data_IF_440153132154
#
_entry.id   IF_440153132154
#
_cell.length_a   1.000
_cell.length_b   1.000
_cell.length_c   1.000
_cell.angle_alpha   90.00
_cell.angle_beta   90.00
_cell.angle_gamma   90.00
#
_symmetry.space_group_name_H-M   'P 1'
#
loop_
_entity.id
_entity.type
_entity.pdbx_description
1 polymer ?
#
# COMPACT_ATOMS: atom_id res chain seq x y z
N UNK A 1 20.77 -11.02 -21.65
CA UNK A 1 20.50 -11.65 -20.39
C UNK A 1 19.20 -11.26 -19.95
N UNK A 2 18.23 -12.95 -19.47
CA UNK A 2 17.06 -12.68 -18.57
C UNK A 2 17.37 -11.70 -17.73
N UNK A 3 17.17 -10.60 -17.22
CA UNK A 3 17.16 -10.63 -15.85
C UNK A 3 15.60 -10.90 -15.37
N UNK A 4 15.61 -11.72 -14.90
CA UNK A 4 15.07 -12.28 -13.90
C UNK A 4 14.12 -11.57 -12.93
N UNK A 5 13.08 -10.56 -13.31
CA UNK A 5 12.26 -9.77 -12.68
C UNK A 5 11.66 -10.22 -11.38
N UNK A 6 11.92 -9.74 -10.07
CA UNK A 6 12.11 -9.92 -9.18
C UNK A 6 11.69 -9.14 -7.59
N UNK A 7 10.69 -9.19 -7.16
CA UNK A 7 10.29 -7.98 -6.19
C UNK A 7 11.57 -7.75 -5.03
N UNK A 8 12.49 -8.45 -4.89
CA UNK A 8 13.38 -9.00 -3.91
C UNK A 8 14.10 -7.90 -3.67
N UNK A 9 14.75 -7.75 -5.26
CA UNK A 9 15.89 -6.56 -5.34
C UNK A 9 15.46 -5.07 -5.08
N UNK A 10 13.79 -5.14 -4.42
CA UNK A 10 13.62 -3.59 -3.79
C UNK A 10 14.12 -3.53 -2.18
N UNK A 11 15.03 -4.56 -1.79
CA UNK A 11 15.30 -4.95 -0.28
C UNK A 11 14.02 -5.06 0.17
N UNK A 12 14.20 -5.29 1.82
CA UNK A 12 13.14 -5.64 2.52
C UNK A 12 12.92 -5.02 3.73
N UNK A 13 12.07 -5.17 4.51
CA UNK A 13 11.61 -4.28 5.69
C UNK A 13 10.93 -5.13 6.05
N UNK A 14 11.14 -5.21 8.13
CA UNK A 14 10.32 -6.00 8.73
C UNK A 14 9.35 -5.17 9.45
N UNK A 15 8.35 -5.56 8.95
CA UNK A 15 6.43 -5.21 9.90
C UNK A 15 6.77 -5.80 11.37
N UNK A 16 6.83 -4.58 12.07
CA UNK A 16 6.66 -5.08 14.03
C UNK A 16 7.47 -5.74 14.66
N UNK A 17 8.92 -5.43 13.65
CA UNK A 17 9.54 -6.01 14.22
C UNK A 17 9.77 -7.69 14.23
N UNK A 18 9.27 -8.19 13.36
CA UNK A 18 9.06 -9.97 13.30
C UNK A 18 8.05 -10.93 11.64
N UNK A 19 7.64 -9.51 11.15
CA UNK A 19 7.20 -10.22 9.64
C UNK A 19 8.14 -9.63 8.72
N UNK A 20 9.14 -10.12 8.29
CA UNK A 20 10.18 -10.06 7.01
C UNK A 20 9.09 -9.93 5.54
N UNK A 21 8.94 -8.89 4.64
CA UNK A 21 8.25 -8.09 3.60
C UNK A 21 9.49 -7.88 2.67
N UNK A 22 9.31 -8.24 0.88
CA UNK A 22 9.93 -7.22 0.07
C UNK A 22 9.24 -5.95 0.44
N UNK A 23 10.31 -5.05 0.29
CA UNK A 23 9.62 -3.55 -0.21
C UNK A 23 8.52 -3.44 -1.10
N UNK A 24 8.54 -3.55 -2.41
CA UNK A 24 7.79 -3.78 -3.47
C UNK A 24 6.61 -4.72 -3.43
N UNK A 25 5.68 -4.45 -2.55
CA UNK A 25 3.96 -4.51 -2.58
C UNK A 25 3.48 -4.56 -4.02
N UNK A 26 2.16 -4.95 -3.70
CA UNK A 26 0.86 -5.26 -4.33
C UNK A 26 -0.51 -4.72 -3.36
N UNK A 27 -1.25 -3.57 -4.57
CA UNK A 27 -2.04 -2.87 -4.16
C UNK A 27 -3.16 -3.16 -4.68
N UNK A 28 -3.99 -3.89 -3.89
CA UNK A 28 -5.54 -4.96 -4.68
C UNK A 28 -6.38 -4.13 -5.22
N UNK A 29 -6.29 -2.76 -4.52
CA UNK A 29 -7.47 -1.74 -5.17
C UNK A 29 -8.32 -2.10 -6.76
N UNK A 30 -6.56 -2.04 -7.83
CA UNK A 30 -7.17 -2.40 -9.08
C UNK A 30 -7.99 -3.56 -9.70
N UNK A 31 -7.75 -4.87 -8.56
CA UNK A 31 -8.50 -5.94 -9.25
C UNK A 31 -10.31 -5.37 -8.87
N UNK A 32 -10.56 -4.34 -9.20
CA UNK A 32 -12.22 -4.06 -8.54
C UNK A 32 -12.37 -3.43 -9.72
N UNK A 33 -13.77 -3.35 -10.38
CA UNK A 33 -14.54 -2.37 -10.99
C UNK A 33 -14.53 -1.13 -11.01
N UNK A 34 -14.66 -0.01 -11.95
CA UNK A 34 -14.50 0.82 -12.16
C UNK A 34 -15.50 2.00 -10.68
N UNK A 35 -14.76 2.84 -10.81
CA UNK A 35 -14.58 3.63 -9.32
C UNK A 35 -14.85 2.89 -8.01
N UNK A 36 -13.89 1.70 -8.10
CA UNK A 36 -13.87 0.57 -6.78
C UNK A 36 -15.12 0.17 -6.79
N UNK A 37 -15.46 0.01 -7.30
CA UNK A 37 -17.37 -0.57 -6.76
C UNK A 37 -17.54 -1.86 -7.87
N UNK A 38 -17.72 -2.96 -7.28
CA UNK A 38 -18.01 -4.26 -7.82
C UNK A 38 -16.56 -4.93 -8.58
N UNK A 39 -17.34 -6.12 -8.87
CA UNK A 39 -16.46 -7.00 -9.65
C UNK A 39 -15.18 -6.38 -10.62
N UNK A 40 -13.88 -6.73 -10.98
CA UNK A 40 -13.14 -6.29 -12.20
C UNK A 40 -14.16 -6.83 -13.45
N UNK A 41 -13.69 -5.50 -14.81
CA UNK A 41 -14.30 -6.24 -16.05
C UNK A 41 -13.66 -7.37 -16.38
N UNK A 42 -12.71 -8.16 -16.35
CA UNK A 42 -12.08 -9.25 -16.39
C UNK A 42 -11.59 -9.96 -15.01
N UNK A 43 -12.54 -11.06 -14.51
CA UNK A 43 -12.14 -11.39 -13.57
C UNK A 43 -10.98 -12.46 -13.44
N UNK A 44 -10.72 -13.25 -14.83
CA UNK A 44 -10.30 -14.16 -15.06
C UNK A 44 -8.19 -13.52 -15.33
N UNK A 45 -7.97 -12.42 -15.94
CA UNK A 45 -6.87 -11.57 -15.50
C UNK A 45 -6.25 -10.78 -14.34
N UNK A 46 -7.79 -10.78 -13.26
CA UNK A 46 -7.75 -10.37 -11.65
C UNK A 46 -6.67 -11.51 -11.47
N UNK A 47 -7.66 -12.43 -11.46
CA UNK A 47 -7.04 -13.71 -10.68
C UNK A 47 -5.47 -14.46 -11.18
N UNK A 48 -5.66 -14.13 -12.78
CA UNK A 48 -4.34 -14.71 -12.76
C UNK A 48 -3.01 -13.56 -12.52
N UNK A 49 -3.21 -12.07 -12.15
CA UNK A 49 -2.42 -10.95 -11.84
C UNK A 49 -2.46 -11.44 -10.51
N UNK A 50 -3.15 -12.15 -9.63
CA UNK A 50 -2.78 -12.40 -7.66
C UNK A 50 -2.11 -13.81 -8.07
N UNK A 51 -2.21 -14.47 -8.83
CA UNK A 51 -1.53 -15.93 -9.19
C UNK A 51 -0.22 -15.84 -8.95
N UNK A 52 0.38 -14.64 -10.27
CA UNK A 52 1.50 -14.18 -10.83
C UNK A 52 2.15 -13.65 -9.83
N UNK A 53 1.86 -12.68 -8.65
CA UNK A 53 2.87 -12.14 -7.50
C UNK A 53 3.66 -13.25 -6.86
N UNK A 54 3.42 -14.21 -6.22
CA UNK A 54 4.66 -15.00 -5.62
C UNK A 54 5.66 -14.94 -6.51
N UNK A 55 5.36 -15.61 -7.64
CA UNK A 55 6.18 -15.80 -9.02
C UNK A 55 7.47 -14.89 -9.15
N UNK A 56 6.95 -13.79 -8.86
CA UNK A 56 7.79 -12.54 -8.84
C UNK A 56 8.66 -12.02 -7.58
N UNK A 57 8.12 -12.98 -6.38
CA UNK A 57 8.61 -12.43 -5.04
C UNK A 57 7.91 -11.50 -4.63
N UNK A 58 6.70 -11.10 -5.28
CA UNK A 58 6.01 -9.98 -3.91
C UNK A 58 5.04 -11.14 -3.06
N UNK A 59 5.73 -10.74 -2.00
CA UNK A 59 5.28 -11.37 -0.67
C UNK A 59 4.31 -10.48 0.44
N UNK A 60 3.73 -8.71 0.18
CA UNK A 60 3.12 -8.30 0.38
C UNK A 60 2.01 -7.75 -0.07
N UNK A 61 0.86 -7.57 -0.04
CA UNK A 61 -0.47 -7.46 -0.51
C UNK A 61 -1.36 -6.70 0.47
N UNK A 62 -1.71 -5.46 -0.06
CA UNK A 62 -2.42 -4.16 0.77
C UNK A 62 -3.94 -4.08 -0.10
N UNK A 63 -5.10 -4.71 0.61
CA UNK A 63 -6.87 -4.77 0.37
C UNK A 63 -7.05 -3.71 0.99
N UNK A 64 -8.05 -3.62 1.12
CA UNK A 64 -9.30 -3.19 1.95
C UNK A 64 -10.77 -3.75 1.98
N UNK A 65 -11.55 -3.91 2.85
CA UNK A 65 -12.83 -4.21 3.19
C UNK A 65 -13.97 -3.43 2.05
N UNK A 66 -13.64 -2.35 1.70
CA UNK A 66 -14.44 -1.60 1.17
C UNK A 66 -13.93 -1.20 -0.42
N UNK A 67 -12.95 -2.53 -0.60
CA UNK A 67 -12.61 -2.56 -2.00
C UNK A 67 -13.74 -3.32 -3.07
N UNK A 68 -14.13 -2.64 -3.81
CA UNK A 68 -15.37 -3.53 -5.13
C UNK A 68 -16.19 -3.96 -3.79
N UNK A 69 -16.95 -3.29 -2.84
CA UNK A 69 -16.84 -3.94 -1.26
C UNK A 69 -16.34 -5.55 -1.28
N UNK A 70 -15.90 -5.94 -0.46
CA UNK A 70 -15.28 -7.44 -0.11
C UNK A 70 -14.59 -8.65 -1.30
N UNK A 71 -15.08 -7.82 -3.09
CA UNK A 71 -14.28 -8.35 -3.74
C UNK A 71 -13.00 -8.33 -3.81
N UNK A 72 -12.14 -7.25 -3.30
CA UNK A 72 -10.84 -7.61 -3.45
C UNK A 72 -9.95 -8.67 -2.44
N UNK A 73 -10.94 -9.02 -1.30
CA UNK A 73 -10.29 -9.70 -0.14
C UNK A 73 -10.78 -11.09 -0.76
N UNK A 74 -12.14 -11.38 -1.31
CA UNK A 74 -12.43 -12.58 -1.59
C UNK A 74 -11.63 -13.15 -2.99
N UNK A 75 -11.53 -12.42 -3.99
CA UNK A 75 -10.57 -12.74 -5.13
C UNK A 75 -9.21 -12.93 -4.54
N UNK A 76 -8.39 -12.24 -3.78
CA UNK A 76 -7.08 -12.57 -2.66
C UNK A 76 -7.23 -13.69 -2.25
N UNK A 77 -8.70 -14.32 -1.68
CA UNK A 77 -8.90 -15.52 -1.05
C UNK A 77 -8.88 -16.76 -1.79
N UNK A 78 -10.02 -16.42 -3.38
CA UNK A 78 -9.29 -17.50 -4.04
C UNK A 78 -8.54 -17.65 -4.75
N UNK A 79 -7.67 -16.56 -5.22
CA UNK A 79 -6.02 -16.77 -5.85
C UNK A 79 -5.19 -17.16 -5.06
N UNK A 80 -5.01 -16.93 -4.15
CA UNK A 80 -3.65 -17.30 -3.23
C UNK A 80 -3.79 -17.92 -1.79
N UNK A 81 -5.59 -18.70 -1.24
CA UNK A 81 -5.27 -18.94 0.01
C UNK A 81 -5.09 -20.77 -0.26
N UNK A 82 -4.22 -21.45 0.40
CA UNK A 82 -3.42 -20.34 1.76
C UNK A 82 -2.11 -20.03 1.45
N UNK A 83 -1.76 -18.49 2.00
CA UNK A 83 -0.98 -17.82 1.96
C UNK A 83 0.11 -18.36 2.62
N UNK A 84 0.93 -19.06 1.69
CA UNK A 84 2.30 -18.84 1.80
C UNK A 84 3.54 -18.56 1.67
N UNK A 85 3.80 -17.71 2.91
CA UNK A 85 5.06 -16.81 2.79
C UNK A 85 4.60 -15.59 2.52
N UNK A 86 3.15 -15.19 2.57
CA UNK A 86 2.40 -13.89 2.20
C UNK A 86 2.05 -12.80 3.54
N UNK A 87 2.68 -11.82 3.69
CA UNK A 87 1.55 -10.85 4.29
C UNK A 87 0.40 -9.86 3.49
N UNK A 88 -0.66 -10.78 3.96
CA UNK A 88 -2.20 -9.87 3.47
C UNK A 88 -2.22 -8.99 4.82
N UNK A 89 -2.19 -7.89 4.30
CA UNK A 89 -2.80 -6.59 5.22
C UNK A 89 -4.40 -5.74 4.41
N UNK A 90 -5.12 -5.80 5.50
CA UNK A 90 -6.30 -5.06 5.16
C UNK A 90 -6.70 -3.96 6.07
N UNK A 91 -7.95 -3.34 6.22
CA UNK A 91 -8.24 -2.09 6.39
C UNK A 91 -10.38 -2.10 6.61
N UNK A 92 -10.39 -1.24 7.66
CA UNK A 92 -11.62 -0.94 7.88
C UNK A 92 -12.26 0.71 8.00
N UNK A 93 -13.03 0.58 8.37
CA UNK A 93 -13.38 2.35 8.99
C UNK A 93 -14.07 3.06 7.59
N UNK A 94 -13.94 2.18 6.42
CA UNK A 94 -14.91 3.30 5.63
C UNK A 94 -16.21 2.51 4.81
N UNK A 95 -17.17 3.01 5.00
CA UNK A 95 -18.11 2.50 4.06
C UNK A 95 -18.05 2.69 3.02
N UNK A 96 -19.14 2.36 1.88
CA UNK A 96 -19.35 2.38 0.89
C UNK A 96 -20.64 1.86 0.25
N UNK A 97 -20.87 3.51 -0.06
CA UNK A 97 -22.30 3.84 -0.62
C UNK A 97 -22.73 3.16 -2.21
N UNK A 98 -21.71 3.55 -2.88
CA UNK A 98 -21.32 3.40 -4.22
C UNK A 98 -19.96 3.26 -4.91
N UNK A 99 -20.21 3.67 -6.22
CA UNK A 99 -18.72 4.06 -7.20
C UNK A 99 -18.09 5.45 -6.17
N UNK A 100 -16.78 5.14 -6.46
CA UNK A 100 -15.99 6.50 -5.76
C UNK A 100 -16.84 7.29 -4.27
N UNK A 101 -17.33 6.58 -3.69
CA UNK A 101 -17.94 6.92 -2.56
C UNK A 101 -17.54 6.26 -0.92
N UNK A 102 -16.72 7.45 -0.53
CA UNK A 102 -15.91 6.70 0.51
C UNK A 102 -16.11 7.67 2.11
N UNK A 103 -17.07 7.54 2.32
CA UNK A 103 -17.63 7.93 3.87
C UNK A 103 -16.81 7.48 5.17
N UNK A 104 -16.00 7.55 5.95
CA UNK A 104 -15.30 7.17 6.88
C UNK A 104 -16.47 7.04 7.70
N UNK A 105 -16.67 5.67 9.05
CA UNK A 105 -17.30 5.21 9.67
C UNK A 105 -16.07 4.69 11.02
N UNK A 106 -15.79 5.73 11.75
CA UNK A 106 -15.37 4.78 12.84
C UNK A 106 -15.74 4.41 14.26
N UNK A 107 -17.21 4.12 14.42
CA UNK A 107 -17.62 3.53 15.52
C UNK A 107 -17.24 2.06 15.87
N UNK A 108 -17.08 1.90 16.78
CA UNK A 108 -16.04 1.09 17.96
C UNK A 108 -16.70 -0.26 17.34
N UNK A 109 -18.16 -0.85 16.78
CA UNK A 109 -19.14 -1.30 16.53
C UNK A 109 -18.74 -1.87 15.45
N UNK A 110 -18.56 -1.02 14.13
CA UNK A 110 -18.40 -0.80 12.96
C UNK A 110 -17.02 -1.60 12.96
N UNK A 111 -15.86 -1.03 13.69
CA UNK A 111 -14.54 -0.99 13.19
C UNK A 111 -14.63 -2.76 13.71
N UNK A 112 -15.13 -3.32 14.55
CA UNK A 112 -14.95 -4.86 14.66
C UNK A 112 -15.78 -5.18 13.63
N UNK A 113 -16.80 -5.03 12.98
CA UNK A 113 -17.16 -5.91 12.22
C UNK A 113 -16.61 -5.73 10.95
N UNK A 114 -15.90 -4.83 10.60
CA UNK A 114 -14.81 -4.76 9.42
C UNK A 114 -13.90 -5.90 9.74
N UNK A 115 -13.12 -5.97 10.99
CA UNK A 115 -12.24 -7.13 11.19
C UNK A 115 -12.90 -8.29 11.39
N UNK A 116 -13.96 -8.87 11.86
CA UNK A 116 -14.50 -9.83 12.04
C UNK A 116 -14.97 -10.68 10.34
N UNK A 117 -15.33 -9.61 9.72
CA UNK A 117 -15.41 -9.89 7.91
C UNK A 117 -14.69 -10.09 7.07
N UNK A 118 -13.38 -9.54 7.57
CA UNK A 118 -11.95 -9.91 6.85
C UNK A 118 -12.05 -11.21 6.69
N UNK A 119 -11.75 -11.25 8.76
CA UNK A 119 -10.97 -12.77 8.79
C UNK A 119 -12.22 -13.51 7.76
N UNK A 120 -13.48 -13.57 7.74
CA UNK A 120 -13.76 -14.37 7.00
C UNK A 120 -13.87 -14.56 5.97
N UNK A 121 -13.86 -13.32 5.31
CA UNK A 121 -13.65 -13.67 3.76
C UNK A 121 -12.01 -13.89 3.10
N UNK A 122 -10.87 -13.78 3.91
CA UNK A 122 -9.69 -14.04 3.78
C UNK A 122 -9.26 -15.31 4.10
N UNK A 123 -10.45 -15.88 4.96
CA UNK A 123 -9.93 -17.55 5.66
C UNK A 123 -8.78 -17.43 6.65
N UNK A 124 -8.77 -16.26 7.35
CA UNK A 124 -8.26 -15.79 8.40
C UNK A 124 -8.45 -16.18 10.13
N UNK A 125 -7.65 -16.96 11.06
CA UNK A 125 -7.93 -16.79 12.01
C UNK A 125 -7.79 -15.33 13.29
N UNK A 126 -6.42 -15.23 12.46
CA UNK A 126 -6.03 -13.74 12.83
C UNK A 126 -5.47 -12.89 11.52
N UNK A 127 -5.90 -11.69 11.72
CA UNK A 127 -5.28 -10.55 10.44
C UNK A 127 -3.86 -10.23 10.85
N UNK A 128 -2.59 -10.26 10.41
CA UNK A 128 -1.59 -9.84 10.52
C UNK A 128 -1.03 -8.39 10.75
N UNK A 129 -1.42 -7.84 9.68
CA UNK A 129 -1.37 -6.43 9.47
C UNK A 129 -2.90 -5.51 9.51
N UNK A 130 -3.38 -4.59 10.60
CA UNK A 130 -4.73 -4.61 9.95
C UNK A 130 -4.64 -2.83 10.18
N UNK A 131 -5.33 -1.96 9.04
CA UNK A 131 -5.16 0.03 9.30
C UNK A 131 -6.19 0.43 9.61
N UNK A 132 -6.38 1.18 10.39
CA UNK A 132 -7.44 1.75 10.36
C UNK A 132 -7.55 2.66 9.03
N UNK A 133 -8.51 2.74 8.34
CA UNK A 133 -8.14 3.35 7.06
C UNK A 133 -8.46 5.20 6.88
N UNK A 134 -9.42 5.34 7.91
CA UNK A 134 -9.60 7.04 8.01
C UNK A 134 -10.04 7.02 9.40
N UNK A 135 -9.48 8.08 10.45
CA UNK A 135 -9.86 8.67 11.62
C UNK A 135 -10.79 9.12 11.20
N UNK A 136 -12.34 8.96 11.69
CA UNK A 136 -13.63 9.15 11.79
C UNK A 136 -13.57 9.96 12.92
N UNK A 137 -13.98 11.88 12.32
CA UNK A 137 -13.89 12.84 12.71
C UNK A 137 -15.03 12.93 13.56
N UNK A 138 -15.89 12.26 13.47
CA UNK A 138 -17.53 12.07 14.28
C UNK A 138 -17.35 11.19 15.46
N UNK A 139 -16.21 10.39 15.24
CA UNK A 139 -16.19 9.83 16.67
C UNK A 139 -15.06 9.87 17.17
N UNK A 140 -15.03 10.19 18.56
CA UNK A 140 -13.69 10.37 19.35
C UNK A 140 -12.69 9.53 19.01
N UNK A 141 -11.24 10.08 18.86
CA UNK A 141 -10.70 9.38 17.90
C UNK A 141 -10.12 8.21 19.06
N UNK A 142 -9.90 8.34 20.55
CA UNK A 142 -9.22 8.11 21.59
C UNK A 142 -10.38 6.65 21.86
N UNK A 143 -11.58 6.32 21.15
CA UNK A 143 -12.98 5.52 21.28
C UNK A 143 -12.69 4.44 20.39
N UNK A 144 -12.01 4.95 19.33
CA UNK A 144 -11.33 4.03 17.67
C UNK A 144 -10.11 3.36 18.31
N UNK A 145 -9.36 3.84 19.00
CA UNK A 145 -7.99 3.83 19.43
C UNK A 145 -8.10 2.61 20.60
N UNK A 146 -9.16 2.67 21.19
CA UNK A 146 -9.10 1.63 22.57
C UNK A 146 -9.95 0.42 21.45
N UNK A 147 -10.90 0.72 20.79
CA UNK A 147 -11.36 -0.44 19.81
C UNK A 147 -10.63 -1.13 19.43
N UNK A 148 -9.43 -0.67 18.55
CA UNK A 148 -8.29 -1.44 18.11
C UNK A 148 -7.76 -2.00 18.89
N UNK A 149 -7.09 -1.27 19.93
CA UNK A 149 -6.37 -2.13 21.19
C UNK A 149 -7.44 -3.30 21.77
N UNK A 150 -8.23 -3.20 21.97
CA UNK A 150 -9.34 -4.03 22.67
C UNK A 150 -9.34 -5.58 21.85
N UNK A 151 -9.74 -5.14 20.04
CA UNK A 151 -9.02 -6.18 19.44
C UNK A 151 -7.83 -7.11 19.13
N UNK A 152 -7.11 -6.04 18.82
CA UNK A 152 -5.33 -6.48 19.26
C UNK A 152 -5.00 -7.66 20.56
N UNK A 153 -5.58 -7.09 21.46
CA UNK A 153 -5.38 -8.06 22.98
C UNK A 153 -6.03 -9.20 22.52
N UNK A 154 -7.47 -9.51 22.66
CA UNK A 154 -8.15 -10.46 21.61
C UNK A 154 -7.77 -10.96 20.92
N UNK A 155 -6.44 -10.75 19.91
CA UNK A 155 -5.60 -11.69 19.01
C UNK A 155 -6.22 -11.48 17.76
N UNK A 156 -7.43 -10.73 17.55
CA UNK A 156 -7.92 -10.91 16.19
C UNK A 156 -6.57 -9.85 14.74
N UNK A 157 -6.12 -9.15 15.67
CA UNK A 157 -5.38 -8.13 14.57
C UNK A 157 -3.98 -8.54 15.61
N UNK A 158 -2.43 -8.53 14.89
CA UNK A 158 -1.13 -8.65 15.08
C UNK A 158 -0.67 -6.91 15.70
N UNK A 159 -0.38 -6.69 14.43
CA UNK A 159 0.03 -5.28 13.75
C UNK A 159 -1.08 -4.72 13.67
N UNK A 160 -1.16 -3.46 13.86
CA UNK A 160 -1.34 -2.29 13.73
C UNK A 160 -1.13 -1.05 12.88
N UNK A 161 -1.75 -0.63 11.79
CA UNK A 161 -1.43 0.70 11.30
C UNK A 161 -2.13 1.90 10.85
N UNK A 162 -1.89 2.78 10.63
CA UNK A 162 -2.57 3.89 9.96
C UNK A 162 -2.95 4.34 8.80
N UNK A 163 -3.86 5.35 8.01
CA UNK A 163 -4.23 5.56 6.98
C UNK A 163 -4.57 6.79 6.81
N UNK A 164 -4.09 8.15 6.07
CA UNK A 164 -4.33 9.23 5.89
C UNK A 164 -4.33 10.00 7.65
N UNK A 165 -2.60 9.80 7.99
CA UNK A 165 -2.61 10.46 9.37
C UNK A 165 -1.48 11.35 9.26
N UNK A 166 -1.50 12.63 10.25
CA UNK A 166 -0.27 13.15 10.54
C UNK A 166 0.24 12.93 11.67
N UNK A 167 1.64 13.16 12.17
CA UNK A 167 2.24 13.26 12.85
C UNK A 167 1.82 13.00 14.56
N UNK A 168 0.70 14.11 14.46
CA UNK A 168 0.20 14.28 16.23
C UNK A 168 -1.08 12.62 15.89
N UNK A 169 -1.36 12.14 15.30
CA UNK A 169 -2.77 11.30 15.27
C UNK A 169 -1.42 9.84 15.47
N UNK A 170 -0.37 9.72 14.78
CA UNK A 170 0.72 8.94 15.08
C UNK A 170 0.49 8.78 16.28
N UNK A 171 1.51 9.90 17.09
CA UNK A 171 1.97 9.93 18.38
C UNK A 171 0.82 9.57 19.49
N UNK A 172 -0.47 10.55 19.28
CA UNK A 172 -1.87 9.82 19.71
C UNK A 172 -2.15 8.02 20.08
N UNK A 173 -1.89 7.29 18.62
CA UNK A 173 -2.07 6.36 18.36
C UNK A 173 -1.25 5.50 19.37
N UNK A 174 -0.01 5.82 19.45
CA UNK A 174 0.69 5.14 20.05
C UNK A 174 0.56 5.24 21.83
N UNK A 175 0.07 5.57 22.20
CA UNK A 175 -0.39 5.60 23.35
C UNK A 175 -1.64 4.27 23.59
N UNK A 176 -2.22 3.63 22.81
CA UNK A 176 -3.02 2.61 22.56
C UNK A 176 -2.20 1.57 22.50
N UNK A 177 -1.39 1.84 20.73
CA UNK A 177 -1.08 0.36 20.51
C UNK A 177 0.35 0.72 19.58
N UNK A 178 1.05 -0.29 19.61
CA UNK A 178 2.29 0.44 18.55
C UNK A 178 1.52 0.44 16.74
N UNK A 179 2.06 1.44 16.68
CA UNK A 179 2.00 1.60 15.39
C UNK A 179 3.12 1.18 14.10
N UNK A 180 2.81 0.25 13.46
CA UNK A 180 3.57 -0.25 12.57
C UNK A 180 4.19 0.00 11.18
N UNK A 181 3.22 0.54 10.60
CA UNK A 181 2.51 1.19 9.39
C UNK A 181 1.73 2.45 9.61
N UNK A 182 1.96 3.08 8.31
CA UNK A 182 1.48 4.85 7.66
C UNK A 182 1.88 4.08 6.01
N UNK A 183 0.21 4.85 6.04
CA UNK A 183 -0.33 4.61 4.48
C UNK A 183 -0.60 6.07 3.81
N UNK A 184 -0.03 6.77 3.75
CA UNK A 184 -0.56 8.11 2.88
C UNK A 184 -0.45 8.24 1.90
N UNK A 185 -1.16 9.51 1.21
CA UNK A 185 -0.74 9.71 -0.27
C UNK A 185 0.56 10.28 -0.20
N UNK A 186 2.03 9.44 -1.38
CA UNK A 186 2.74 10.45 -0.93
C UNK A 186 3.74 9.89 -2.56
N UNK A 187 3.62 10.47 -3.67
CA UNK A 187 4.61 10.24 -5.10
C UNK A 187 5.64 11.08 -5.28
N UNK A 188 6.21 11.40 -6.58
CA UNK A 188 7.59 12.38 -6.64
C UNK A 188 7.22 13.61 -6.66
N UNK A 189 5.49 14.16 -6.98
CA UNK A 189 5.27 15.89 -7.09
C UNK A 189 4.21 15.51 -5.45
N UNK A 190 3.33 14.74 -5.45
CA UNK A 190 2.72 15.10 -4.21
C UNK A 190 3.51 14.79 -2.91
N UNK A 191 4.12 15.86 -1.94
CA UNK A 191 4.78 15.34 -0.96
C UNK A 191 4.29 15.82 0.35
N UNK A 192 2.70 16.27 0.30
CA UNK A 192 2.05 16.69 1.55
C UNK A 192 2.44 15.71 2.95
N UNK A 193 2.99 14.26 2.85
CA UNK A 193 3.35 13.82 3.77
C UNK A 193 4.92 13.69 4.19
N UNK A 194 5.60 14.60 3.42
CA UNK A 194 7.08 14.24 3.51
C UNK A 194 7.42 13.98 5.25
N UNK A 195 6.81 14.66 6.25
CA UNK A 195 7.52 15.03 7.28
C UNK A 195 6.88 13.69 8.26
N UNK A 196 5.79 13.33 7.83
CA UNK A 196 4.91 11.77 8.10
C UNK A 196 5.86 10.62 7.93
N UNK A 197 7.08 11.34 6.57
CA UNK A 197 7.75 9.66 6.22
C UNK A 197 8.79 10.40 6.81
N UNK A 198 9.33 11.29 7.33
CA UNK A 198 10.58 11.30 7.96
C UNK A 198 10.10 11.01 9.58
N UNK A 199 9.31 11.46 10.20
CA UNK A 199 8.86 10.90 11.18
C UNK A 199 9.29 9.05 11.15
N UNK A 200 8.06 8.48 10.19
CA UNK A 200 8.03 6.87 10.08
C UNK A 200 9.63 6.70 9.79
N UNK A 201 10.34 7.21 9.01
CA UNK A 201 11.89 6.82 8.68
C UNK A 201 12.57 6.68 10.28
N UNK A 202 12.77 8.01 10.83
CA UNK A 202 13.44 8.23 12.37
C UNK A 202 12.82 7.05 13.26
N UNK A 203 11.40 6.22 13.44
CA UNK A 203 10.62 5.43 14.15
C UNK A 203 10.65 4.26 13.64
N UNK A 204 11.43 3.94 12.34
CA UNK A 204 11.33 2.66 11.83
C UNK A 204 9.25 1.88 11.68
N UNK A 205 9.13 3.08 11.48
CA UNK A 205 7.23 2.78 10.70
C UNK A 205 7.09 2.41 9.09
N UNK A 206 7.12 1.06 8.72
CA UNK A 206 6.73 1.11 7.60
C UNK A 206 5.98 2.15 6.74
N UNK A 207 6.43 3.12 5.99
CA UNK A 207 5.73 3.88 4.96
C UNK A 207 4.87 3.19 3.50
N UNK A 208 3.84 3.36 3.75
CA UNK A 208 3.35 2.67 2.47
C UNK A 208 2.15 4.22 1.50
N UNK A 209 3.42 4.10 0.67
CA UNK A 209 2.61 5.38 -0.72
C UNK A 209 1.42 4.93 -1.17
N UNK A 210 0.31 5.40 -0.71
CA UNK A 210 -1.01 4.92 -2.04
C UNK A 210 -0.78 6.27 -3.37
N UNK A 211 -1.39 5.72 -4.59
CA UNK A 211 -1.22 6.43 -5.59
C UNK A 211 0.65 6.99 -5.90
N UNK A 212 1.77 5.95 -6.10
CA UNK A 212 3.26 6.08 -5.80
C UNK A 212 3.49 6.32 -7.25
N UNK A 213 2.81 5.87 -8.34
CA UNK A 213 3.20 5.91 -10.05
C UNK A 213 2.52 7.44 -10.10
N UNK A 214 2.05 8.11 -9.79
CA UNK A 214 1.44 9.80 -10.28
C UNK A 214 2.66 10.21 -9.90
N UNK A 215 2.99 11.04 -11.32
CA UNK A 215 3.94 12.23 -11.33
C UNK A 215 3.62 13.28 -12.31
N UNK A 216 2.47 13.48 -12.51
CA UNK A 216 1.67 14.69 -13.18
C UNK A 216 2.27 14.95 -14.50
N UNK A 217 2.52 16.18 -14.37
CA UNK A 217 3.56 16.56 -15.45
C UNK A 217 4.70 16.31 -16.31
N UNK A 218 5.65 15.72 -15.02
CA UNK A 218 6.93 15.28 -15.14
C UNK A 218 7.21 14.09 -16.08
N UNK A 219 5.66 13.42 -15.99
CA UNK A 219 5.91 12.56 -16.99
C UNK A 219 5.63 12.78 -18.02
N UNK A 220 5.42 13.75 -19.11
CA UNK A 220 5.13 14.22 -20.40
C UNK A 220 6.63 14.26 -21.15
N UNK A 221 6.36 13.76 -22.34
CA UNK A 221 7.39 14.00 -22.73
C UNK A 221 8.56 14.91 -23.28
N UNK A 222 10.09 15.11 -23.43
CA UNK A 222 11.40 15.66 -22.78
C UNK A 222 11.65 16.01 -21.20
N UNK A 223 10.55 15.90 -20.58
CA UNK A 223 11.13 16.05 -19.14
C UNK A 223 12.15 15.45 -18.96
N UNK A 224 13.00 15.00 -17.36
CA UNK A 224 13.81 14.49 -17.09
C UNK A 224 13.49 12.48 -16.46
N UNK A 225 12.20 12.71 -16.53
CA UNK A 225 11.43 11.71 -16.07
C UNK A 225 11.35 11.05 -17.35
N UNK A 226 11.13 11.64 -18.31
CA UNK A 226 11.22 10.74 -19.57
C UNK A 226 12.67 10.52 -20.27
N UNK A 227 13.51 11.50 -20.17
CA UNK A 227 15.01 11.18 -20.32
C UNK A 227 15.38 10.18 -19.55
N UNK A 228 15.40 9.71 -18.68
CA UNK A 228 16.08 8.83 -17.83
C UNK A 228 15.14 7.84 -17.96
N UNK A 229 13.86 7.41 -18.50
CA UNK A 229 12.79 6.52 -18.76
C UNK A 229 13.99 5.97 -19.94
N UNK A 230 14.28 7.25 -21.24
CA UNK A 230 14.54 6.66 -22.53
C UNK A 230 16.28 5.94 -21.99
N UNK A 231 16.85 6.59 -20.83
CA UNK A 231 18.44 5.91 -20.64
C UNK A 231 18.12 4.45 -20.05
N UNK A 232 17.48 4.21 -18.99
CA UNK A 232 17.11 2.92 -18.55
C UNK A 232 16.47 1.72 -18.86
N UNK A 233 16.01 2.44 -20.60
CA UNK A 233 14.60 1.63 -21.34
C UNK A 233 13.45 1.10 -20.43
N UNK A 234 12.80 2.34 -19.76
CA UNK A 234 11.35 1.36 -18.98
C UNK A 234 10.99 2.67 -19.16
N UNK A 235 9.51 2.64 -18.43
CA UNK A 235 8.20 3.60 -18.86
C UNK A 235 8.61 4.70 -17.17
N UNK A 236 7.93 5.68 -17.49
CA UNK A 236 8.29 6.82 -16.45
C UNK A 236 7.85 6.83 -15.33
N UNK A 237 6.72 5.81 -15.23
CA UNK A 237 6.12 4.93 -13.98
C UNK A 237 7.53 4.30 -13.39
N UNK A 238 8.30 3.54 -13.92
CA UNK A 238 8.84 2.58 -13.44
C UNK A 238 10.30 3.75 -12.45
N UNK A 239 10.72 4.82 -13.26
CA UNK A 239 11.58 5.53 -12.84
C UNK A 239 11.06 6.46 -11.42
N UNK A 240 9.88 6.56 -11.40
CA UNK A 240 8.95 7.05 -10.35
C UNK A 240 8.92 6.25 -9.21
N UNK A 241 8.76 5.09 -9.65
CA UNK A 241 8.88 4.00 -8.54
C UNK A 241 10.38 3.78 -7.66
N UNK A 242 11.16 3.58 -9.06
CA UNK A 242 12.42 3.26 -8.46
C UNK A 242 12.96 4.76 -7.77
N UNK A 243 12.60 6.36 -7.76
CA UNK A 243 12.82 7.40 -6.85
C UNK A 243 11.87 6.78 -5.76
N UNK A 244 10.67 6.21 -5.46
CA UNK A 244 10.15 5.98 -4.36
C UNK A 244 10.97 5.27 -3.88
N UNK A 245 10.98 3.90 -4.30
CA UNK A 245 12.00 3.16 -3.69
C UNK A 245 13.52 3.53 -2.97
N UNK A 246 14.29 4.10 -3.34
CA UNK A 246 15.54 5.43 -2.92
C UNK A 246 15.03 6.07 -1.86
N UNK A 247 13.89 6.84 -2.14
CA UNK A 247 13.96 8.13 -1.32
C UNK A 247 13.86 7.57 0.44
N UNK A 248 13.36 6.64 1.40
CA UNK A 248 13.49 6.38 2.27
C UNK A 248 13.67 4.39 1.89
N UNK A 249 14.57 4.12 3.54
CA UNK A 249 14.31 2.65 3.70
C UNK A 249 12.90 2.04 4.60
N UNK A 250 12.04 3.20 4.63
CA UNK A 250 11.65 2.14 5.77
C UNK A 250 9.94 1.99 4.50
N UNK A 251 10.27 2.71 2.99
CA UNK A 251 9.02 3.09 1.99
C UNK A 251 8.95 1.29 1.29
N UNK A 252 7.34 1.37 1.38
CA UNK A 252 6.89 0.31 1.13
C UNK A 252 5.69 0.55 -0.39
N UNK A 253 6.05 0.78 -1.81
CA UNK A 253 5.14 1.05 -2.51
C UNK A 253 4.16 0.07 -3.31
N UNK A 254 2.73 -0.04 -2.99
CA UNK A 254 2.13 -0.53 -3.78
C UNK A 254 1.06 -0.42 -4.88
N UNK A 255 2.33 -0.29 -5.86
CA UNK A 255 1.00 -0.21 -7.06
C UNK A 255 0.26 -1.31 -7.87
N UNK A 256 -0.78 -0.48 -7.33
CA UNK A 256 -1.86 -2.09 -7.95
C UNK A 256 -1.92 -1.76 -9.56
N UNK A 257 -2.72 -2.97 -9.88
CA UNK A 257 -3.09 -3.08 -11.56
C UNK A 257 -3.50 -4.87 -12.05
N UNK A 258 -4.90 -4.83 -12.42
CA UNK A 258 -5.28 -6.22 -13.01
C UNK A 258 -4.80 -6.64 -13.82
N UNK A 259 -3.39 -5.80 -14.24
CA UNK A 259 -2.94 -7.38 -15.58
C UNK A 259 -1.37 -7.62 -15.29
N UNK A 260 -1.05 -8.85 -15.79
CA UNK A 260 0.17 -9.54 -15.06
C UNK A 260 1.25 -8.52 -16.58
N UNK A 261 0.71 -8.12 -17.62
CA UNK A 261 1.70 -7.65 -18.36
C UNK A 261 2.44 -6.15 -17.50
N UNK A 262 1.36 -5.05 -16.84
CA UNK A 262 1.81 -4.50 -16.38
C UNK A 262 2.45 -4.31 -14.35
N UNK A 263 1.86 -5.57 -13.88
CA UNK A 263 2.46 -6.15 -13.23
C UNK A 263 3.78 -6.36 -13.00
N UNK A 264 4.84 -7.21 -14.55
CA UNK A 264 5.82 -7.24 -14.83
C UNK A 264 6.40 -6.20 -15.26
N UNK A 265 5.84 -4.99 -15.83
CA UNK A 265 6.64 -3.77 -15.73
C UNK A 265 6.91 -3.16 -14.44
N UNK A 266 5.57 -3.48 -13.37
CA UNK A 266 6.06 -3.12 -11.99
C UNK A 266 7.54 -3.24 -11.09
N UNK A 267 7.09 -4.52 -11.16
CA UNK A 267 7.95 -5.64 -10.71
C UNK A 267 9.99 -5.06 -11.42
N UNK A 268 9.75 -4.95 -12.74
CA UNK A 268 10.63 -4.92 -13.50
C UNK A 268 11.94 -3.11 -13.05
N UNK A 269 11.08 -2.37 -12.65
CA UNK A 269 11.54 -1.04 -11.69
C UNK A 269 12.27 -0.91 -11.10
N UNK A 270 12.46 -1.95 -9.79
CA UNK A 270 12.97 -2.45 -8.94
C UNK A 270 14.62 -2.71 -9.24
N UNK A 271 14.91 -2.85 -10.94
CA UNK A 271 16.63 -3.56 -10.81
C UNK A 271 16.67 -1.73 -11.22
N UNK A 272 16.17 -0.65 -11.02
CA UNK A 272 17.05 0.53 -11.40
C UNK A 272 17.31 1.02 -10.41
N UNK A 273 18.81 1.01 -10.57
CA UNK A 273 19.41 2.08 -9.98
C UNK A 273 19.88 3.14 -10.03
N UNK A 274 18.89 4.19 -9.25
CA UNK A 274 19.17 5.31 -9.79
C UNK A 274 20.48 6.12 -9.26
N UNK A 275 21.38 7.19 -9.95
CA UNK A 275 22.43 7.60 -9.54
C UNK A 275 22.04 8.62 -8.22
N UNK A 276 23.00 8.89 -7.55
CA UNK A 276 22.73 10.23 -6.49
C UNK A 276 22.05 11.26 -7.38
N UNK A 277 22.76 11.80 -8.11
CA UNK A 277 22.42 12.85 -9.05
C UNK A 277 21.23 12.66 -9.32
N UNK A 278 20.97 11.85 -10.58
CA UNK A 278 19.37 11.81 -11.50
C UNK A 278 18.27 11.36 -9.89
N UNK A 279 18.78 10.95 -8.83
CA UNK A 279 17.89 11.06 -7.30
C UNK A 279 17.72 12.60 -7.24
N UNK A 280 18.77 13.55 -7.00
CA UNK A 280 18.49 14.87 -6.46
C UNK A 280 17.91 15.64 -7.55
N UNK A 281 17.99 15.24 -9.06
CA UNK A 281 17.22 16.39 -9.85
C UNK A 281 16.10 15.89 -9.91
N UNK A 282 15.55 14.90 -9.54
CA UNK A 282 14.14 14.34 -9.39
C UNK A 282 13.64 15.13 -8.27
N UNK A 283 14.17 14.89 -7.62
CA UNK A 283 13.82 15.23 -5.90
C UNK A 283 13.09 16.92 -6.05
N UNK A 284 14.50 17.27 -6.45
CA UNK A 284 14.11 19.08 -6.57
C UNK A 284 12.94 19.04 -7.63
N UNK A 285 12.83 18.73 -8.60
CA UNK A 285 11.84 19.02 -9.68
C UNK A 285 10.25 18.04 -9.13
N UNK A 286 9.83 17.41 -8.52
CA UNK A 286 9.10 17.30 -8.19
C UNK A 286 8.73 17.85 -6.67
N UNK A 287 9.54 18.83 -5.83
CA UNK A 287 9.49 19.92 -4.89
C UNK A 287 8.69 20.86 -5.68
N UNK A 288 9.41 21.73 -6.75
CA UNK A 288 9.12 22.50 -7.31
C UNK A 288 7.71 22.48 -7.83
N UNK A 289 7.24 20.86 -8.44
CA UNK A 289 5.65 20.73 -9.59
C UNK A 289 4.47 20.30 -8.15
N UNK A 290 5.34 20.68 -6.49
CA UNK A 290 3.55 20.51 -5.69
C UNK A 290 3.38 21.98 -5.68
#
# INVERSE_FOLDING_TARGET
>A
MNNTINATASGQFTIGGDITINRLGYGAMRITGKGIWGEPEDREEALRTLKRLPELGINFIDTADSYGPEVSENLIHEALYPYQGMLIATKGGLTRHGPDMWPPLGRPEYLRQCVLMSLRRLGLERIDLWQLHRIDSKVPRDEQFDAIKQMQQEGLIRHVGLSEVNVEEIEAAQKFFKVVTVQNLYNLVTRQSEDVLDYCTNHNIGFIPWFPLASGDLAQPGTLLDTLAKKHNITPSGIALAWILKRSPVMLPIPGTSSVKHLEENVAAVNIQLSDEDFKQLDQQGHKAQ
#
